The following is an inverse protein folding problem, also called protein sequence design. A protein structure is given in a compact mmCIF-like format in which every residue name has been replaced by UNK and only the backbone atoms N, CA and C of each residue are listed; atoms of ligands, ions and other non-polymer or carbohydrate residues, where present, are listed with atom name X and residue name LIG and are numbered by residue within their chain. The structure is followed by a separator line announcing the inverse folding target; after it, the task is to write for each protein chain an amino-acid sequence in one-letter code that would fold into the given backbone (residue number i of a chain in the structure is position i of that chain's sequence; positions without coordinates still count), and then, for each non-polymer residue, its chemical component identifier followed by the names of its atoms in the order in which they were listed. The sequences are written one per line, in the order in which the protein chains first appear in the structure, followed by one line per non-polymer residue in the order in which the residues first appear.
data_IF_551860956508
#
_entry.id   IF_551860956508
#
_cell.length_a   1.000
_cell.length_b   1.000
_cell.length_c   1.000
_cell.angle_alpha   90.00
_cell.angle_beta   90.00
_cell.angle_gamma   90.00
#
_symmetry.space_group_name_H-M   'P 1'
#
loop_
_entity.id
_entity.type
_entity.pdbx_description
1 polymer ?
#
# COMPACT_ATOMS: atom_id res chain seq x y z
N UNK A 1 6.90 -4.11 16.25
CA UNK A 1 5.50 -4.61 15.70
C UNK A 1 4.61 -3.89 15.82
N UNK A 2 3.95 -3.38 14.86
CA UNK A 2 2.90 -2.59 14.79
C UNK A 2 1.66 -2.82 13.99
N UNK A 3 0.37 -2.79 14.84
CA UNK A 3 -1.05 -3.39 14.30
C UNK A 3 -1.84 -2.54 14.30
N UNK A 4 -2.44 -1.68 13.03
CA UNK A 4 -3.05 -0.64 12.99
C UNK A 4 -4.28 -1.35 12.45
N UNK A 5 -5.30 -1.25 13.18
CA UNK A 5 -7.27 -0.93 12.35
C UNK A 5 -7.64 0.26 11.95
N UNK A 6 -7.61 0.30 10.17
CA UNK A 6 -7.64 1.43 9.52
C UNK A 6 -9.45 1.29 8.98
N UNK A 7 -10.06 2.44 8.91
CA UNK A 7 -10.65 2.81 7.73
C UNK A 7 -9.94 2.79 6.52
N UNK A 8 -10.34 3.15 5.44
CA UNK A 8 -10.40 3.23 3.91
C UNK A 8 -10.29 4.59 3.95
N UNK A 9 -10.47 5.49 5.02
CA UNK A 9 -10.04 6.91 4.84
C UNK A 9 -8.87 7.52 5.43
N UNK A 10 -8.27 6.62 6.26
CA UNK A 10 -6.87 6.31 6.88
C UNK A 10 -7.32 6.74 8.41
N UNK A 11 -8.35 6.82 9.14
CA UNK A 11 -8.58 6.65 9.96
C UNK A 11 -8.27 5.52 11.11
N UNK A 12 -7.35 5.74 12.05
CA UNK A 12 -6.73 4.76 13.06
C UNK A 12 -7.79 4.78 14.08
N UNK A 13 -8.84 3.22 13.59
CA UNK A 13 -9.93 2.89 14.88
C UNK A 13 -8.84 1.82 16.16
N UNK A 14 -7.74 1.32 15.54
CA UNK A 14 -6.64 1.00 16.68
C UNK A 14 -5.39 1.13 16.21
N UNK A 15 -4.90 1.01 17.52
CA UNK A 15 -2.94 0.99 16.82
C UNK A 15 -2.86 0.10 18.58
N UNK A 16 -2.07 -0.84 17.69
CA UNK A 16 -1.01 -1.68 19.10
C UNK A 16 -0.01 -1.85 18.56
N UNK A 17 0.77 -1.21 19.40
CA UNK A 17 2.66 -1.52 19.18
C UNK A 17 3.19 -2.47 20.52
N UNK A 18 4.03 -3.80 19.84
CA UNK A 18 4.20 -4.68 20.79
C UNK A 18 6.10 -4.86 20.14
N UNK A 19 6.78 -4.77 21.19
CA UNK A 19 8.12 -5.56 20.95
C UNK A 19 8.21 -7.01 21.21
N UNK A 20 8.80 -7.40 20.34
CA UNK A 20 9.12 -8.83 19.88
C UNK A 20 10.26 -8.90 19.20
N UNK A 21 10.61 -10.42 19.70
CA UNK A 21 12.15 -10.92 19.69
C UNK A 21 11.79 -12.41 18.55
N UNK A 22 12.27 -12.23 17.06
CA UNK A 22 12.88 -13.32 16.61
C UNK A 22 14.02 -13.73 16.44
N UNK A 23 13.80 -15.51 16.98
CA UNK A 23 15.17 -15.78 16.39
C UNK A 23 15.43 -15.99 15.18
N UNK A 24 16.91 -16.22 15.16
CA UNK A 24 17.23 -16.23 13.53
C UNK A 24 16.68 -17.36 13.15
N UNK A 25 16.16 -17.69 11.56
CA UNK A 25 15.57 -18.68 10.66
C UNK A 25 14.33 -19.69 11.69
N UNK A 26 13.58 -18.73 12.07
CA UNK A 26 12.12 -18.94 13.14
C UNK A 26 11.35 -18.46 12.32
N UNK A 27 9.75 -19.05 13.16
CA UNK A 27 8.45 -18.71 12.83
C UNK A 27 7.76 -18.92 14.01
N UNK A 28 7.38 -18.24 14.88
CA UNK A 28 6.34 -17.87 16.20
C UNK A 28 4.99 -17.17 15.52
N UNK A 29 4.01 -17.61 16.27
CA UNK A 29 2.84 -16.64 16.61
C UNK A 29 2.89 -15.36 17.50
N UNK A 30 3.08 -14.11 16.66
CA UNK A 30 2.95 -13.05 17.80
C UNK A 30 2.09 -12.06 18.29
N UNK A 31 1.12 -12.61 17.73
CA UNK A 31 -0.45 -11.83 17.88
C UNK A 31 -1.79 -12.63 17.06
N UNK A 32 -2.12 -13.13 18.51
CA UNK A 32 -3.81 -13.45 18.49
C UNK A 32 -4.97 -12.71 18.90
N UNK A 33 -5.51 -12.23 17.97
CA UNK A 33 -7.15 -11.96 18.53
C UNK A 33 -8.48 -12.36 18.26
N UNK A 34 -9.51 -12.17 18.83
CA UNK A 34 -10.74 -12.59 18.28
C UNK A 34 -11.50 -11.52 17.13
N UNK A 35 -11.84 -12.38 16.48
CA UNK A 35 -11.91 -11.20 15.07
C UNK A 35 -13.19 -9.79 15.63
N UNK A 36 -14.26 -10.44 16.24
CA UNK A 36 -15.38 -9.83 16.39
C UNK A 36 -15.04 -8.72 17.77
N UNK A 37 -14.03 -8.73 18.81
CA UNK A 37 -13.56 -8.32 19.89
C UNK A 37 -12.63 -7.00 19.06
N UNK A 38 -12.48 -7.57 18.65
CA UNK A 38 -10.70 -6.37 17.71
C UNK A 38 -11.51 -5.79 16.55
N UNK A 39 -12.67 -6.35 16.22
CA UNK A 39 -13.68 -5.39 15.19
C UNK A 39 -14.31 -3.88 16.18
N UNK A 40 -15.19 -4.81 17.66
CA UNK A 40 -15.70 -3.89 18.36
C UNK A 40 -16.51 -3.46 17.21
N UNK A 41 -17.17 -4.30 16.51
CA UNK A 41 -18.79 -3.32 15.77
C UNK A 41 -18.45 -2.50 14.31
N UNK A 42 -16.93 -2.36 14.31
CA UNK A 42 -16.74 -1.78 12.86
C UNK A 42 -16.69 -2.84 11.77
N UNK A 43 -18.05 -2.64 10.37
CA UNK A 43 -18.29 -3.13 9.42
C UNK A 43 -17.29 -3.78 8.50
N UNK A 44 -17.09 -5.12 9.07
CA UNK A 44 -15.19 -5.56 8.31
C UNK A 44 -14.96 -5.45 6.53
N UNK A 45 -16.11 -5.13 6.12
CA UNK A 45 -16.10 -4.28 4.82
C UNK A 45 -15.91 -3.26 4.26
N UNK A 46 -15.30 -2.67 5.64
CA UNK A 46 -14.96 -0.71 5.97
C UNK A 46 -13.74 -0.50 6.46
N UNK A 47 -13.16 -1.85 6.55
CA UNK A 47 -11.89 -1.85 7.26
C UNK A 47 -10.46 -2.92 7.26
N UNK A 48 -9.92 -2.70 7.31
CA UNK A 48 -8.19 -3.34 7.06
C UNK A 48 -7.25 -3.51 8.43
N UNK A 49 -6.59 -4.21 8.31
CA UNK A 49 -5.41 -4.26 9.02
C UNK A 49 -4.26 -4.00 8.51
N UNK A 50 -3.41 -2.82 8.78
CA UNK A 50 -1.97 -2.71 8.08
C UNK A 50 -1.14 -2.79 9.66
N UNK A 51 -0.22 -3.67 9.22
CA UNK A 51 1.18 -4.46 10.00
C UNK A 51 2.58 -4.18 9.63
N UNK A 52 3.45 -3.80 10.57
CA UNK A 52 4.58 -2.97 10.48
C UNK A 52 5.50 -4.58 11.38
N UNK A 53 6.32 -4.72 11.29
CA UNK A 53 7.65 -5.14 12.04
C UNK A 53 8.73 -3.84 11.27
N UNK A 54 8.87 -3.85 12.65
CA UNK A 54 10.35 -2.47 12.42
C UNK A 54 11.62 -3.18 13.53
N UNK A 55 12.89 -2.67 13.10
CA UNK A 55 14.27 -2.71 13.94
C UNK A 55 14.35 -1.39 13.94
N UNK A 56 13.97 -0.61 15.04
CA UNK A 56 14.38 0.48 15.30
C UNK A 56 13.14 1.26 14.58
N UNK A 57 13.20 2.10 13.85
CA UNK A 57 12.78 3.03 13.12
C UNK A 57 13.10 2.21 11.17
N UNK A 58 13.63 1.06 11.09
CA UNK A 58 13.88 0.80 10.14
C UNK A 58 12.35 -0.49 9.67
N UNK A 59 11.60 0.11 8.74
CA UNK A 59 11.02 -1.28 8.26
C UNK A 59 11.63 -2.41 7.64
N UNK A 60 11.36 -3.43 8.14
CA UNK A 60 11.38 -4.73 7.56
C UNK A 60 10.69 -5.30 6.98
N UNK A 61 9.85 -5.16 7.22
CA UNK A 61 7.87 -6.24 6.13
C UNK A 61 7.03 -5.21 6.80
N UNK A 62 6.04 -5.16 5.75
CA UNK A 62 4.40 -4.89 6.17
C UNK A 62 3.42 -5.32 5.32
N UNK A 63 2.64 -5.58 5.68
CA UNK A 63 1.50 -6.36 5.31
C UNK A 63 -0.25 -5.79 5.40
N UNK A 64 -1.10 -5.56 4.51
CA UNK A 64 -2.26 -5.51 4.66
C UNK A 64 -3.33 -6.48 4.50
N UNK A 65 -4.18 -6.75 5.60
CA UNK A 65 -5.16 -7.56 5.88
C UNK A 65 -6.11 -7.38 5.40
N UNK A 66 -7.32 -7.72 5.22
CA UNK A 66 -8.87 -7.78 4.86
C UNK A 66 -9.81 -8.70 5.30
N UNK A 67 -10.87 -8.28 5.70
CA UNK A 67 -11.81 -9.13 6.47
C UNK A 67 -13.09 -9.78 5.60
N UNK A 68 -12.88 -9.43 4.22
CA UNK A 68 -13.84 -9.87 3.56
C UNK A 68 -12.90 -9.79 2.21
N UNK A 69 -13.57 -10.97 1.14
CA UNK A 69 -13.10 -10.87 -0.03
C UNK A 69 -13.23 -9.67 -0.73
N UNK A 70 -12.20 -9.33 -1.88
CA UNK A 70 -12.42 -7.87 -2.36
C UNK A 70 -13.39 -7.42 -3.16
N UNK A 71 -14.27 -8.31 -3.92
CA UNK A 71 -15.31 -8.03 -4.34
C UNK A 71 -16.98 -7.42 -3.36
N UNK A 72 -16.69 -7.77 -2.04
CA UNK A 72 -17.10 -7.44 -1.04
C UNK A 72 -16.76 -6.00 -0.30
N UNK A 73 -15.30 -5.84 -0.53
CA UNK A 73 -15.01 -4.45 -0.26
C UNK A 73 -15.66 -3.53 -0.42
N UNK A 74 -16.17 -2.06 0.39
CA UNK A 74 -16.68 -0.91 -0.27
C UNK A 74 -15.42 0.08 0.08
N UNK A 75 -14.28 -0.13 -1.13
CA UNK A 75 -13.49 0.65 -1.38
C UNK A 75 -13.45 1.68 -1.46
N UNK A 76 -13.21 2.91 -0.85
CA UNK A 76 -13.64 4.13 -2.00
C UNK A 76 -12.63 4.64 -3.40
N UNK A 77 -13.71 5.51 -4.12
CA UNK A 77 -12.48 5.91 -5.45
C UNK A 77 -11.42 6.31 -5.24
N UNK A 78 -10.40 6.11 -5.13
CA UNK A 78 -8.74 6.57 -5.28
C UNK A 78 -8.68 8.30 -6.29
N UNK A 79 -8.09 9.21 -5.52
CA UNK A 79 -7.72 10.62 -6.48
C UNK A 79 -6.45 9.89 -6.59
N UNK A 80 -5.47 9.14 -7.26
CA UNK A 80 -4.19 9.12 -7.32
C UNK A 80 -3.29 10.35 -8.13
N UNK A 81 -2.79 11.11 -7.56
CA UNK A 81 -2.03 11.81 -7.70
C UNK A 81 -0.36 11.27 -7.97
N UNK A 82 -0.18 11.77 -8.97
CA UNK A 82 1.67 11.80 -9.67
C UNK A 82 2.25 12.72 -9.90
N UNK A 83 3.30 12.79 -9.78
CA UNK A 83 4.53 13.34 -10.09
C UNK A 83 5.69 12.68 -10.79
N UNK A 84 6.09 13.25 -11.66
CA UNK A 84 7.58 12.40 -12.68
C UNK A 84 8.37 13.36 -12.82
N UNK A 85 9.41 12.71 -12.76
CA UNK A 85 11.15 13.24 -12.79
C UNK A 85 11.97 12.48 -13.50
N UNK A 86 12.48 13.26 -14.71
CA UNK A 86 13.77 12.56 -15.03
C UNK A 86 14.80 11.88 -14.52
N UNK A 87 15.71 10.89 -14.43
CA UNK A 87 17.17 10.98 -13.80
C UNK A 87 17.90 10.53 -15.00
N UNK A 88 19.36 9.76 -14.64
CA UNK A 88 20.33 9.57 -15.47
C UNK A 88 19.93 8.69 -16.71
N UNK A 89 19.03 7.69 -15.64
CA UNK A 89 18.84 5.89 -15.99
C UNK A 89 17.67 5.51 -16.56
N UNK A 90 16.31 6.27 -16.35
CA UNK A 90 15.12 6.21 -16.57
C UNK A 90 14.18 7.14 -15.40
N UNK A 91 13.11 7.20 -15.25
CA UNK A 91 12.22 7.93 -14.57
C UNK A 91 12.07 7.75 -12.86
N UNK A 92 11.92 8.86 -12.29
CA UNK A 92 11.24 8.48 -11.08
C UNK A 92 9.88 8.94 -10.85
N UNK A 93 8.53 7.94 -10.68
CA UNK A 93 7.25 7.93 -10.35
C UNK A 93 7.01 8.53 -9.24
N UNK A 94 6.44 9.31 -8.70
CA UNK A 94 5.93 9.42 -7.15
C UNK A 94 4.37 9.63 -6.95
N UNK A 95 3.73 8.81 -6.45
CA UNK A 95 2.18 8.78 -6.19
C UNK A 95 2.05 9.02 -4.70
N UNK A 96 0.60 9.36 -4.69
CA UNK A 96 -0.07 9.59 -3.58
C UNK A 96 -1.31 9.59 -3.56
N UNK A 97 -2.13 9.10 -2.55
CA UNK A 97 -3.57 8.94 -2.50
C UNK A 97 -4.66 9.51 -1.28
N UNK A 98 -5.27 10.57 -2.04
CA UNK A 98 -6.80 10.99 -0.90
C UNK A 98 -7.21 9.90 0.38
N UNK A 99 -7.43 8.51 -0.67
CA UNK A 99 -7.92 7.34 0.43
C UNK A 99 -7.10 6.07 0.21
N UNK A 100 -7.62 4.73 0.97
CA UNK A 100 -6.62 3.61 0.98
C UNK A 100 -6.89 3.12 -0.94
N UNK A 101 -5.93 3.00 -1.77
CA UNK A 101 -5.70 2.54 -3.05
C UNK A 101 -5.34 1.11 -3.26
N UNK A 102 -6.45 0.19 -3.35
CA UNK A 102 -5.79 -1.28 -3.52
C UNK A 102 -5.34 -1.55 -4.88
N UNK A 103 -4.34 -2.61 -4.81
CA UNK A 103 -3.33 -3.08 -5.67
C UNK A 103 -3.45 -1.89 -6.63
N UNK A 104 -2.64 -1.00 -6.67
CA UNK A 104 -2.00 0.13 -7.70
C UNK A 104 -1.74 -0.79 -8.82
N UNK A 105 -1.71 -0.32 -10.35
CA UNK A 105 -1.47 -0.86 -11.51
C UNK A 105 -0.68 -0.12 -12.18
N UNK A 106 0.68 0.12 -12.19
CA UNK A 106 1.23 1.29 -13.57
C UNK A 106 1.64 0.58 -14.63
N UNK A 107 0.92 0.51 -15.80
CA UNK A 107 1.37 0.59 -17.15
C UNK A 107 1.47 1.86 -18.05
N UNK A 108 1.93 0.99 -19.35
CA UNK A 108 2.26 1.93 -20.38
C UNK A 108 2.05 1.62 -22.32
N UNK A 109 1.87 2.19 -23.00
CA UNK A 109 2.04 1.23 -24.16
C UNK A 109 3.08 0.94 -24.63
N UNK A 110 4.16 1.27 -24.68
CA UNK A 110 5.70 1.41 -24.86
C UNK A 110 6.08 0.65 -23.88
N UNK A 111 7.78 0.18 -23.90
CA UNK A 111 8.19 -0.24 -23.00
C UNK A 111 8.49 0.32 -21.50
N UNK A 112 8.40 -0.32 -20.46
CA UNK A 112 8.96 0.76 -19.04
C UNK A 112 8.82 -0.69 -17.88
N UNK A 113 9.43 -0.68 -17.35
CA UNK A 113 9.80 -1.70 -15.84
C UNK A 113 10.04 -0.89 -14.78
N UNK A 114 8.67 -0.93 -14.36
CA UNK A 114 8.48 -0.48 -12.77
C UNK A 114 9.19 -0.98 -11.94
N UNK A 115 10.02 -0.53 -10.87
CA UNK A 115 10.71 -1.63 -9.82
C UNK A 115 9.80 -2.31 -9.22
N UNK A 116 8.61 -1.58 -8.78
CA UNK A 116 7.24 -1.92 -7.71
C UNK A 116 6.53 -1.72 -8.70
N UNK A 117 5.32 -2.69 -8.16
CA UNK A 117 3.84 -2.97 -8.74
C UNK A 117 3.03 -3.54 -8.29
N UNK A 118 1.50 -3.37 -8.11
CA UNK A 118 0.46 -3.66 -7.63
C UNK A 118 0.59 -3.93 -6.26
N UNK A 119 1.25 -2.64 -5.40
CA UNK A 119 0.94 -2.41 -4.33
C UNK A 119 -0.05 -1.79 -3.89
N UNK A 120 -0.85 -1.73 -2.64
CA UNK A 120 -1.49 -0.88 -2.04
C UNK A 120 -0.48 0.69 -1.40
N UNK A 121 -1.03 1.60 -1.53
CA UNK A 121 -1.04 2.97 -0.97
C UNK A 121 -2.13 3.18 -0.36
N UNK A 122 -1.52 3.76 1.62
CA UNK A 122 -2.60 4.46 2.32
C UNK A 122 -2.79 5.74 1.92
N UNK A 123 -3.75 6.46 2.75
CA UNK A 123 -3.71 7.25 2.43
C UNK A 123 -3.11 8.86 3.16
N UNK A 124 -2.31 9.47 2.12
CA UNK A 124 -1.11 10.11 3.00
C UNK A 124 0.17 9.82 2.76
N UNK A 125 0.78 9.01 2.50
CA UNK A 125 1.11 7.84 2.00
C UNK A 125 2.07 8.53 0.54
N UNK A 126 3.05 8.86 0.65
CA UNK A 126 4.10 9.02 -0.52
C UNK A 126 4.89 8.08 -1.20
N UNK A 127 4.78 7.44 -2.22
CA UNK A 127 5.54 6.25 -2.57
C UNK A 127 6.08 6.60 -4.05
N UNK A 128 7.68 6.27 -4.07
CA UNK A 128 8.27 6.96 -5.04
C UNK A 128 8.94 5.79 -5.67
N UNK A 129 8.69 5.45 -7.07
CA UNK A 129 9.28 4.15 -7.82
C UNK A 129 10.15 4.62 -8.66
N UNK A 130 10.99 3.68 -8.78
CA UNK A 130 11.61 3.56 -9.95
C UNK A 130 11.08 3.00 -11.34
N UNK A 131 10.97 3.68 -12.83
CA UNK A 131 10.45 3.13 -13.99
C UNK A 131 11.91 2.97 -14.88
N UNK A 132 12.34 2.30 -15.37
CA UNK A 132 13.37 1.74 -16.70
C UNK A 132 12.82 2.11 -17.70
N UNK A 133 13.08 3.19 -18.57
CA UNK A 133 12.59 3.17 -19.73
C UNK A 133 13.54 4.35 -20.83
N UNK A 134 13.31 3.72 -22.25
CA UNK A 134 13.87 4.77 -23.47
C UNK A 134 12.82 6.20 -23.49
N UNK A 135 11.87 5.74 -23.20
CA UNK A 135 10.21 7.02 -23.45
C UNK A 135 11.11 8.07 -23.19
N UNK A 136 10.42 9.18 -23.34
CA UNK A 136 10.79 10.29 -23.28
C UNK A 136 9.94 11.15 -22.49
N UNK A 137 10.17 11.94 -20.67
CA UNK A 137 9.17 12.38 -20.54
C UNK A 137 8.02 12.72 -20.72
N UNK A 138 7.47 13.13 -21.84
CA UNK A 138 6.70 13.42 -22.53
C UNK A 138 5.63 12.13 -23.30
N UNK A 139 6.18 11.16 -23.12
CA UNK A 139 6.01 9.96 -24.17
C UNK A 139 5.15 9.27 -22.64
N UNK A 140 5.90 9.18 -21.51
CA UNK A 140 5.70 8.77 -19.88
C UNK A 140 4.39 9.46 -19.80
N UNK A 141 4.28 10.86 -19.45
CA UNK A 141 3.09 11.87 -18.73
C UNK A 141 1.91 11.36 -20.26
N UNK A 142 2.04 11.10 -20.89
CA UNK A 142 0.89 10.71 -22.10
C UNK A 142 0.50 9.63 -22.07
N UNK A 143 1.02 8.42 -21.56
CA UNK A 143 1.22 6.71 -21.82
C UNK A 143 0.73 6.20 -20.73
N UNK A 144 1.48 6.75 -19.44
CA UNK A 144 1.56 6.03 -18.20
C UNK A 144 -0.38 5.60 -17.73
N UNK A 145 -0.75 5.28 -17.40
CA UNK A 145 -2.28 4.35 -17.15
C UNK A 145 -1.97 4.32 -15.47
N UNK A 146 -2.78 4.51 -14.77
CA UNK A 146 -2.95 4.09 -13.32
C UNK A 146 -4.38 3.68 -12.62
N UNK A 147 -3.86 2.19 -12.60
CA UNK A 147 -5.39 1.50 -12.18
C UNK A 147 -5.20 0.70 -10.86
N UNK A 148 -6.30 0.71 -10.01
CA UNK A 148 -6.49 0.67 -8.66
C UNK A 148 -7.48 -0.63 -8.62
N UNK A 149 -7.94 -1.24 -7.65
CA UNK A 149 -8.95 -2.43 -7.52
C UNK A 149 -10.47 -1.99 -7.47
N UNK A 150 -10.51 -0.51 -7.42
CA UNK A 150 -11.91 0.45 -7.46
C UNK A 150 -11.79 1.07 -8.30
N UNK A 151 -10.87 0.89 -9.92
CA UNK A 151 -11.35 1.91 -10.84
C UNK A 151 -10.65 0.87 -12.14
#
# INVERSE_FOLDING_TARGET
MDIKLLDFKGNVLRDISKTISIPANSSANYFTADKTEFLKGHPSYEVFLHIQVLEGNALLSENNLFFEAPKDLKLPKPTVQREIRTTVAGMLITLKTDVFAKNILLSTEGEAFFADNYFDLLPGQTLTIYCKTEMSLAEIERQLKIRTLAN
#
